data_IF_112938715479
#
_entry.id   IF_112938715479
#
_cell.length_a   1.000
_cell.length_b   1.000
_cell.length_c   1.000
_cell.angle_alpha   90.00
_cell.angle_beta   90.00
_cell.angle_gamma   90.00
#
_symmetry.space_group_name_H-M   'P 1'
#
loop_
_entity.id
_entity.type
_entity.pdbx_description
1 polymer ?
#
# COMPACT_ATOMS: atom_id res chain seq x y z
N UNK A 1 -14.39 5.64 14.17
CA UNK A 1 -13.45 5.15 13.36
C UNK A 1 -13.24 3.91 13.18
N UNK A 2 -12.46 3.92 14.46
CA UNK A 2 -11.73 1.88 15.29
C UNK A 2 -12.83 0.94 14.05
N UNK A 3 -13.75 0.95 15.18
CA UNK A 3 -15.05 -0.39 14.53
C UNK A 3 -14.88 0.07 13.08
N UNK A 4 -15.45 0.62 11.90
CA UNK A 4 -15.22 0.99 10.74
C UNK A 4 -14.46 0.22 10.05
N UNK A 5 -12.59 1.13 10.52
CA UNK A 5 -11.75 0.07 10.19
C UNK A 5 -11.30 -1.09 10.31
N UNK A 6 -11.83 -1.39 11.24
CA UNK A 6 -11.73 -2.93 11.76
C UNK A 6 -12.39 -3.81 10.74
N UNK A 7 -14.11 -3.36 10.36
CA UNK A 7 -14.74 -3.99 9.51
C UNK A 7 -14.48 -4.32 8.09
N UNK A 8 -13.49 -3.47 7.87
CA UNK A 8 -12.89 -3.22 6.65
C UNK A 8 -12.06 -4.63 6.20
N UNK A 9 -10.95 -4.32 7.37
CA UNK A 9 -10.15 -5.36 7.29
C UNK A 9 -10.47 -6.71 7.18
N UNK A 10 -11.74 -6.95 8.15
CA UNK A 10 -12.08 -8.43 8.32
C UNK A 10 -12.69 -8.79 7.15
N UNK A 11 -13.04 -7.92 6.00
CA UNK A 11 -13.37 -8.19 4.67
C UNK A 11 -12.09 -9.20 3.95
N UNK A 12 -10.81 -9.12 4.12
CA UNK A 12 -9.58 -9.51 3.50
C UNK A 12 -9.92 -8.80 2.14
N UNK A 13 -10.47 -7.60 2.27
CA UNK A 13 -10.04 -7.04 0.57
C UNK A 13 -8.96 -6.28 0.53
N UNK A 14 -8.55 -6.43 -0.77
CA UNK A 14 -7.36 -5.63 -1.29
C UNK A 14 -5.81 -6.15 -0.44
N UNK A 15 -4.89 -5.04 0.13
CA UNK A 15 -4.06 -5.42 0.83
C UNK A 15 -4.20 -5.88 2.27
N UNK A 16 -5.68 -5.35 2.63
CA UNK A 16 -6.06 -5.28 4.36
C UNK A 16 -5.23 -5.06 4.85
N UNK A 17 -5.02 -5.90 6.00
CA UNK A 17 -3.77 -5.79 7.20
C UNK A 17 -2.62 -6.70 6.87
N UNK A 18 -2.58 -7.29 5.56
CA UNK A 18 -1.61 -8.24 5.88
C UNK A 18 -0.22 -8.12 5.87
N UNK A 19 0.23 -6.57 5.44
CA UNK A 19 1.67 -6.75 5.94
C UNK A 19 2.27 -5.79 7.17
N UNK A 20 1.08 -5.21 8.03
CA UNK A 20 1.61 -4.95 8.95
C UNK A 20 0.52 -6.20 10.40
N UNK A 21 -0.07 -6.98 10.00
CA UNK A 21 0.02 -8.63 10.91
C UNK A 21 1.37 -8.84 11.02
N UNK A 22 1.89 -9.28 9.51
CA UNK A 22 3.53 -9.95 9.11
C UNK A 22 4.31 -8.98 9.66
N UNK A 23 4.48 -7.72 10.15
CA UNK A 23 5.19 -6.58 10.50
C UNK A 23 4.87 -6.87 12.73
N UNK A 24 3.79 -7.21 12.45
CA UNK A 24 3.90 -7.08 14.11
C UNK A 24 4.09 -8.72 14.62
N UNK A 25 4.08 -9.52 14.12
CA UNK A 25 4.66 -10.67 14.21
C UNK A 25 6.31 -11.22 14.47
N UNK A 26 6.93 -9.74 13.79
CA UNK A 26 8.40 -9.51 14.43
C UNK A 26 8.27 -9.12 15.14
N UNK A 27 7.08 -7.92 16.15
CA UNK A 27 8.00 -7.73 16.52
C UNK A 27 7.75 -5.86 16.30
N UNK A 28 7.37 -5.69 15.23
CA UNK A 28 6.94 -4.19 15.08
C UNK A 28 5.67 -3.60 15.44
N UNK A 29 5.65 -2.35 15.63
CA UNK A 29 4.71 -1.70 15.96
C UNK A 29 4.41 -0.94 14.39
N UNK A 30 2.89 -1.25 14.15
CA UNK A 30 2.29 -1.04 12.67
C UNK A 30 0.82 -0.94 12.84
N UNK A 31 0.93 0.54 11.64
CA UNK A 31 -0.62 1.17 11.74
C UNK A 31 -1.04 1.36 10.42
N UNK A 32 -2.52 0.52 9.82
CA UNK A 32 -2.70 1.16 8.70
C UNK A 32 -3.50 2.43 8.24
N UNK A 33 -2.81 3.25 7.40
CA UNK A 33 -4.05 4.42 7.14
C UNK A 33 -4.27 3.76 5.23
N UNK A 34 -5.56 3.65 5.83
CA UNK A 34 -6.51 3.67 4.57
C UNK A 34 -6.71 4.99 4.18
N UNK A 35 -6.01 5.59 3.09
CA UNK A 35 -6.51 6.80 2.38
C UNK A 35 -7.51 6.99 1.64
N UNK A 36 -7.55 6.28 0.99
CA UNK A 36 -8.65 5.86 -0.44
C UNK A 36 -10.35 5.59 0.04
N UNK A 37 -10.44 5.38 1.36
CA UNK A 37 -12.04 5.53 1.70
C UNK A 37 -11.91 7.06 2.85
N UNK A 38 -12.76 8.03 1.69
CA UNK A 38 -12.92 9.26 2.32
C UNK A 38 -14.12 9.12 3.85
N UNK A 39 -14.85 9.00 4.06
CA UNK A 39 -15.25 8.60 5.34
C UNK A 39 -14.79 7.97 6.51
N UNK A 40 -13.97 7.07 6.11
CA UNK A 40 -12.90 6.72 7.27
C UNK A 40 -12.13 7.90 7.49
N UNK A 41 -11.59 8.75 6.37
CA UNK A 41 -10.58 9.41 6.91
C UNK A 41 -11.47 11.04 7.48
N UNK A 42 -12.61 11.41 6.98
CA UNK A 42 -13.18 12.20 7.67
C UNK A 42 -13.69 12.20 9.02
N UNK A 43 -14.55 10.93 9.02
CA UNK A 43 -14.33 10.54 10.47
C UNK A 43 -12.97 10.53 11.65
N UNK A 44 -11.75 10.17 10.98
CA UNK A 44 -10.43 10.71 11.55
C UNK A 44 -10.35 11.99 11.50
N UNK A 45 -10.36 12.91 10.58
CA UNK A 45 -10.43 13.70 10.95
C UNK A 45 -11.38 15.22 12.29
N UNK A 46 -12.74 14.31 12.52
CA UNK A 46 -13.17 14.65 13.00
C UNK A 46 -13.29 14.22 14.55
N UNK A 47 -12.43 13.40 14.49
CA UNK A 47 -12.50 12.42 16.04
C UNK A 47 -11.08 13.63 16.76
N UNK A 48 -10.20 14.44 15.59
CA UNK A 48 -8.71 15.09 16.04
C UNK A 48 -8.96 16.18 16.09
N UNK A 49 -10.56 16.75 15.19
CA UNK A 49 -10.15 17.96 15.57
C UNK A 49 -9.55 18.96 14.54
N UNK A 50 -9.48 17.99 13.26
CA UNK A 50 -8.77 18.32 12.07
C UNK A 50 -9.92 18.89 10.82
N UNK A 51 -9.02 19.89 10.18
CA UNK A 51 -10.07 20.24 9.38
C UNK A 51 -9.62 20.33 7.70
N UNK A 52 -8.61 19.96 8.03
CA UNK A 52 -8.31 19.54 6.25
C UNK A 52 -8.64 18.12 5.81
N UNK A 53 -8.36 18.05 4.65
CA UNK A 53 -9.39 17.03 3.70
C UNK A 53 -8.26 16.24 2.67
N UNK A 54 -8.57 15.22 2.33
CA UNK A 54 -8.05 13.88 1.40
C UNK A 54 -6.75 13.66 1.69
N UNK A 55 -5.81 14.03 1.11
CA UNK A 55 -4.21 13.85 1.65
C UNK A 55 -3.70 14.49 2.55
N UNK A 56 -3.86 15.51 2.90
CA UNK A 56 -3.89 16.50 4.26
C UNK A 56 -3.96 15.60 5.68
N UNK A 57 -4.89 14.97 5.43
CA UNK A 57 -5.41 14.20 6.67
C UNK A 57 -4.21 12.82 6.69
N UNK A 58 -3.71 12.09 5.96
CA UNK A 58 -2.28 11.14 5.95
C UNK A 58 -1.45 11.88 6.51
N UNK A 59 -1.27 13.09 5.52
CA UNK A 59 0.04 14.11 6.14
C UNK A 59 0.02 14.12 7.94
N UNK A 60 -1.50 14.68 8.42
CA UNK A 60 -1.93 14.90 9.76
C UNK A 60 -1.37 13.35 10.48
N UNK A 61 -2.27 12.54 9.96
CA UNK A 61 -2.03 11.66 10.67
C UNK A 61 -0.32 10.76 10.86
N UNK A 62 0.50 11.07 10.23
CA UNK A 62 2.19 10.74 9.92
C UNK A 62 2.66 11.80 11.36
N UNK A 63 2.21 12.71 10.73
CA UNK A 63 2.53 14.01 11.69
C UNK A 63 2.00 13.48 13.14
N UNK A 64 0.85 13.50 13.58
CA UNK A 64 0.86 13.22 15.30
C UNK A 64 1.33 11.50 15.36
N UNK A 65 1.49 10.52 14.83
CA UNK A 65 1.94 9.38 15.03
C UNK A 65 3.85 9.17 15.01
N UNK A 66 4.29 10.32 13.99
CA UNK A 66 5.62 10.00 13.78
C UNK A 66 6.14 8.43 13.67
N UNK A 67 5.71 7.85 12.81
CA UNK A 67 6.48 6.84 12.70
C UNK A 67 7.85 6.93 12.47
N UNK A 68 8.51 5.85 12.70
CA UNK A 68 10.03 5.82 12.36
C UNK A 68 10.12 5.04 10.65
N UNK A 69 9.04 4.50 10.25
CA UNK A 69 9.17 4.16 8.74
C UNK A 69 7.64 4.53 8.38
N UNK A 70 7.60 5.23 6.85
CA UNK A 70 5.91 5.39 6.33
C UNK A 70 6.45 4.49 4.95
N UNK A 71 5.59 2.98 4.75
CA UNK A 71 5.43 2.11 3.73
C UNK A 71 3.81 2.55 2.95
N UNK A 72 4.43 3.27 1.71
CA UNK A 72 3.70 3.26 0.83
C UNK A 72 2.78 2.12 0.07
N UNK A 73 2.30 1.22 0.30
CA UNK A 73 2.14 -0.09 -0.65
C UNK A 73 1.69 0.00 -1.94
N UNK A 74 1.45 1.50 -2.90
CA UNK A 74 1.28 2.02 -4.27
C UNK A 74 2.32 3.01 -4.09
N UNK A 75 2.80 3.39 -4.68
CA UNK A 75 3.31 4.67 -4.75
C UNK A 75 2.95 6.10 -5.44
N UNK A 76 1.07 5.63 -6.10
CA UNK A 76 0.85 6.65 -6.79
C UNK A 76 0.20 7.74 -5.91
N UNK A 77 0.02 7.98 -4.33
CA UNK A 77 -0.21 8.67 -3.37
C UNK A 77 1.60 9.58 -3.02
N UNK A 78 2.43 8.86 -3.26
CA UNK A 78 3.37 9.36 -3.22
C UNK A 78 4.20 10.84 -4.38
N UNK A 79 3.35 11.77 -4.24
CA UNK A 79 3.65 12.97 -5.01
C UNK A 79 4.90 13.47 -4.49
N UNK A 80 5.71 14.56 -5.01
CA UNK A 80 6.72 15.10 -4.26
C UNK A 80 5.83 16.31 -3.80
N UNK A 81 5.20 17.09 -3.40
CA UNK A 81 4.69 17.37 -2.05
C UNK A 81 4.22 17.02 -1.14
N UNK A 82 3.45 15.32 -1.45
CA UNK A 82 3.58 14.29 -0.33
C UNK A 82 4.63 14.06 0.18
N UNK A 83 5.28 13.69 0.00
CA UNK A 83 7.12 12.99 0.40
C UNK A 83 7.65 14.36 1.18
N UNK A 84 7.60 15.31 0.20
CA UNK A 84 8.00 16.94 1.19
C UNK A 84 7.41 16.76 2.60
N UNK A 85 5.73 17.18 2.47
CA UNK A 85 5.11 16.82 3.64
C UNK A 85 5.62 16.36 4.72
N UNK A 86 5.69 14.38 4.39
CA UNK A 86 5.70 13.79 5.37
C UNK A 86 7.06 13.80 5.54
N UNK A 87 8.06 14.09 4.92
CA UNK A 87 9.70 14.27 5.50
C UNK A 87 10.21 14.31 6.44
N UNK A 88 9.31 15.78 7.19
CA UNK A 88 9.82 15.96 8.62
C UNK A 88 9.36 15.16 9.60
N UNK A 89 8.60 14.12 9.58
CA UNK A 89 8.13 13.47 10.09
C UNK A 89 8.05 11.71 10.94
N UNK A 90 9.05 11.35 9.64
CA UNK A 90 9.28 10.48 9.68
C UNK A 90 10.97 10.07 9.35
N UNK A 91 11.59 8.75 9.42
CA UNK A 91 12.82 8.62 8.81
C UNK A 91 12.77 7.82 8.29
N UNK A 92 12.40 6.68 7.48
CA UNK A 92 12.63 5.92 5.93
C UNK A 92 10.79 6.44 5.24
N UNK A 93 11.06 6.61 4.17
CA UNK A 93 10.29 6.63 3.17
C UNK A 93 10.02 5.20 2.52
N UNK A 94 9.33 4.70 2.51
CA UNK A 94 9.50 3.15 1.51
C UNK A 94 8.08 3.13 0.38
N UNK A 95 8.33 2.72 -0.97
CA UNK A 95 7.52 2.43 -1.87
C UNK A 95 7.29 1.00 -2.32
N UNK A 96 5.99 0.40 -2.52
CA UNK A 96 6.14 -0.50 -3.68
C UNK A 96 5.46 -0.31 -4.61
N UNK A 97 5.86 -1.05 -5.76
CA UNK A 97 5.54 -1.09 -6.94
C UNK A 97 5.31 -2.10 -7.71
N UNK A 98 4.18 -2.33 -8.16
CA UNK A 98 3.75 -3.88 -9.80
C UNK A 98 3.19 -3.03 -10.94
N UNK A 99 3.45 -1.83 -11.28
CA UNK A 99 3.24 -1.44 -12.37
C UNK A 99 4.53 -0.94 -12.66
N UNK A 100 4.02 -0.18 -14.06
CA UNK A 100 4.92 0.88 -15.14
C UNK A 100 5.00 1.93 -13.90
N UNK A 101 6.45 2.42 -13.99
CA UNK A 101 7.19 3.90 -13.39
C UNK A 101 6.20 4.86 -14.79
N UNK A 102 5.31 5.59 -14.44
CA UNK A 102 5.35 6.96 -15.24
C UNK A 102 5.82 8.18 -15.39
N UNK A 103 6.33 8.56 -16.33
CA UNK A 103 7.75 9.43 -17.03
C UNK A 103 7.83 10.85 -15.73
N UNK A 104 6.73 11.33 -15.03
CA UNK A 104 6.53 11.94 -14.04
C UNK A 104 6.64 11.44 -12.56
N UNK A 105 6.91 10.60 -12.40
CA UNK A 105 6.97 9.88 -10.65
C UNK A 105 8.50 10.03 -9.96
N UNK A 106 8.15 10.81 -9.12
CA UNK A 106 9.18 11.41 -7.94
C UNK A 106 9.72 10.33 -7.08
N UNK A 107 10.73 9.35 -7.51
CA UNK A 107 10.90 7.83 -7.77
C UNK A 107 12.12 8.17 -6.27
N UNK A 108 12.73 9.49 -6.60
CA UNK A 108 14.53 9.54 -5.94
C UNK A 108 14.23 10.23 -4.26
N UNK A 109 12.89 10.56 -3.41
CA UNK A 109 12.31 10.90 -2.42
C UNK A 109 12.13 10.08 -1.64
N UNK A 110 12.57 8.90 -2.74
CA UNK A 110 11.60 7.41 -1.68
C UNK A 110 13.40 7.31 -1.23
N UNK A 111 13.51 6.29 -0.18
CA UNK A 111 14.51 5.63 0.76
C UNK A 111 14.86 4.14 0.10
N UNK A 112 13.58 3.84 0.11
CA UNK A 112 14.04 1.99 -0.23
C UNK A 112 12.85 2.00 -1.72
N UNK A 113 12.42 1.19 -2.37
CA UNK A 113 11.81 1.29 -3.15
C UNK A 113 11.77 -0.79 -3.30
N UNK A 114 10.30 -0.87 -2.87
CA UNK A 114 10.14 -2.78 -3.43
C UNK A 114 9.54 -2.92 -4.80
N UNK A 115 9.70 -4.05 -5.54
CA UNK A 115 8.83 -4.28 -6.44
C UNK A 115 8.97 -5.86 -6.58
N UNK A 116 8.18 -6.09 -6.85
CA UNK A 116 7.34 -7.73 -7.29
C UNK A 116 7.84 -8.11 -8.74
N UNK A 117 8.79 -6.87 -9.91
CA UNK A 117 9.43 -7.55 -11.05
C UNK A 117 10.66 -7.21 -10.49
N UNK A 118 11.38 -8.19 -10.88
CA UNK A 118 12.71 -7.82 -10.78
C UNK A 118 13.56 -6.86 -11.62
N UNK A 119 12.85 -6.71 -13.11
CA UNK A 119 13.73 -5.49 -13.96
C UNK A 119 12.74 -4.76 -13.25
N UNK A 120 12.55 -3.87 -12.94
CA UNK A 120 12.48 -2.70 -11.98
C UNK A 120 13.49 -2.58 -10.72
N UNK A 121 13.51 -3.40 -10.33
CA UNK A 121 14.58 -3.39 -9.10
C UNK A 121 16.05 -2.99 -9.60
N UNK A 122 16.80 -3.91 -10.77
CA UNK A 122 17.56 -3.75 -11.90
C UNK A 122 17.31 -1.79 -11.79
N UNK A 123 16.47 -1.63 -12.27
CA UNK A 123 15.90 -0.05 -12.81
C UNK A 123 16.60 1.30 -11.64
N UNK A 124 15.93 0.53 -10.81
CA UNK A 124 15.86 1.60 -9.41
C UNK A 124 17.09 1.63 -8.84
N UNK A 125 18.30 0.65 -9.16
CA UNK A 125 19.49 0.32 -8.69
C UNK A 125 20.41 1.02 -9.55
N UNK A 126 20.05 1.52 -10.83
CA UNK A 126 20.89 1.50 -12.06
C UNK A 126 20.65 3.41 -11.91
N UNK A 127 19.69 4.06 -11.42
CA UNK A 127 19.22 4.69 -11.16
C UNK A 127 19.75 5.51 -9.42
N UNK A 128 20.76 4.68 -8.90
CA UNK A 128 20.76 5.05 -7.38
C UNK A 128 20.21 4.71 -6.58
N UNK A 129 18.42 4.56 -6.28
CA UNK A 129 17.92 3.95 -5.25
C UNK A 129 18.38 2.70 -4.54
N UNK A 130 18.23 2.31 -3.70
CA UNK A 130 17.82 1.24 -2.86
C UNK A 130 16.85 0.33 -3.03
N UNK A 131 16.78 -0.38 -3.83
CA UNK A 131 15.86 -1.32 -3.89
C UNK A 131 16.03 -2.85 -3.69
N UNK A 132 14.79 -3.25 -3.30
CA UNK A 132 14.72 -4.89 -3.33
C UNK A 132 13.20 -5.52 -4.31
N UNK A 133 13.99 -6.74 -4.14
CA UNK A 133 13.20 -8.10 -4.93
C UNK A 133 12.26 -8.28 -3.85
N UNK A 134 10.64 -7.87 -4.21
CA UNK A 134 9.69 -8.65 -2.90
C UNK A 134 8.29 -9.27 -3.81
N UNK A 135 8.69 -11.07 -3.72
CA UNK A 135 7.12 -11.50 -4.88
C UNK A 135 6.36 -11.09 -3.70
N UNK A 136 5.15 -11.05 -4.42
CA UNK A 136 3.64 -11.10 -3.70
C UNK A 136 3.39 -12.20 -2.95
N UNK A 137 2.64 -12.64 -1.88
CA UNK A 137 2.49 -13.44 -1.16
C UNK A 137 0.64 -13.66 -1.30
N UNK A 138 0.44 -14.91 -1.30
CA UNK A 138 -1.17 -15.07 -0.58
C UNK A 138 -1.06 -15.11 0.80
N UNK A 139 -2.19 -14.31 1.26
CA UNK A 139 -2.55 -14.72 2.75
C UNK A 139 -3.13 -15.51 3.48
N UNK A 140 -2.54 -17.08 3.78
CA UNK A 140 -4.03 -17.89 4.38
C UNK A 140 -5.39 -17.77 5.11
N UNK A 141 -5.29 -16.82 5.98
CA UNK A 141 -6.14 -15.97 6.90
C UNK A 141 -7.36 -16.35 5.65
N UNK A 142 -7.60 -15.99 4.20
CA UNK A 142 -8.19 -15.85 3.15
C UNK A 142 -9.46 -16.87 3.61
N UNK A 143 -8.03 -18.04 3.19
CA UNK A 143 -8.45 -19.78 3.02
C UNK A 143 -9.69 -20.12 4.56
N UNK A 144 -9.13 -19.59 5.49
CA UNK A 144 -9.74 -19.90 6.90
C UNK A 144 -10.98 -19.49 7.12
N UNK A 145 -11.03 -17.93 6.69
CA UNK A 145 -12.71 -17.76 6.30
C UNK A 145 -13.81 -17.89 5.39
N UNK A 146 -13.17 -18.34 4.09
CA UNK A 146 -14.09 -19.11 3.33
C UNK A 146 -14.30 -20.68 3.68
N UNK A 147 -13.35 -21.00 4.01
CA UNK A 147 -13.55 -22.53 4.73
C UNK A 147 -14.15 -23.40 3.03
N UNK A 148 -14.52 -24.85 3.39
CA UNK A 148 -14.04 -25.74 2.14
C UNK A 148 -15.51 -25.29 1.29
N UNK A 149 -15.02 -24.41 0.00
CA UNK A 149 -16.56 -24.80 -0.77
C UNK A 149 -16.61 -25.99 -2.12
N UNK A 150 -17.80 -26.25 -2.23
CA UNK A 150 -17.93 -26.82 -3.70
C UNK A 150 -17.75 -26.33 -4.92
N UNK A 151 -17.35 -27.10 -5.71
CA UNK A 151 -16.90 -26.25 -7.13
C UNK A 151 -17.95 -26.38 -8.03
N UNK A 152 -18.38 -25.63 -8.24
CA UNK A 152 -20.08 -25.47 -9.40
C UNK A 152 -19.67 -24.69 -10.50
N UNK A 153 -18.24 -24.59 -10.97
CA UNK A 153 -18.24 -24.28 -12.18
C UNK A 153 -16.67 -24.72 -12.70
N UNK A 154 -17.22 -25.45 -14.10
CA UNK A 154 -15.63 -26.21 -14.79
C UNK A 154 -14.39 -25.21 -14.61
N UNK A 155 -14.50 -23.97 -14.62
CA UNK A 155 -13.60 -22.73 -14.44
C UNK A 155 -14.24 -20.97 -14.50
N UNK A 156 -13.44 -20.74 -13.60
CA UNK A 156 -13.72 -19.15 -13.45
C UNK A 156 -12.48 -18.84 -13.37
N UNK A 157 -12.91 -17.14 -14.22
CA UNK A 157 -11.57 -16.32 -14.78
C UNK A 157 -12.18 -14.91 -13.59
N UNK A 158 -11.22 -14.70 -12.88
CA UNK A 158 -10.88 -13.39 -12.12
C UNK A 158 -10.19 -12.64 -12.37
N UNK A 159 -9.84 -11.48 -13.29
CA UNK A 159 -9.35 -10.26 -13.17
C UNK A 159 -9.76 -9.42 -14.46
N UNK A 160 -8.42 -9.02 -14.98
CA UNK A 160 -8.99 -7.49 -15.78
C UNK A 160 -8.63 -8.05 -17.53
N UNK A 161 -9.32 -8.16 -19.02
CA UNK A 161 -8.82 -7.94 -20.25
C UNK A 161 -8.84 -6.82 -20.12
N UNK A 162 -7.95 -6.09 -21.00
CA UNK A 162 -7.55 -5.27 -21.69
C UNK A 162 -6.46 -5.03 -23.00
N UNK A 163 -6.38 -4.18 -23.46
CA UNK A 163 -5.58 -3.89 -24.66
C UNK A 163 -3.94 -4.50 -24.53
N UNK A 164 -3.81 -4.47 -23.26
CA UNK A 164 -2.16 -4.72 -22.60
C UNK A 164 -1.80 -6.64 -23.23
N UNK A 165 -3.39 -7.38 -23.17
CA UNK A 165 -3.32 -8.42 -22.97
C UNK A 165 -2.93 -9.18 -24.74
N UNK A 166 -3.39 -7.99 -25.63
CA UNK A 166 -3.28 -8.46 -27.20
C UNK A 166 -2.74 -9.28 -28.00
N UNK A 167 -1.29 -9.37 -27.66
CA UNK A 167 -0.48 -9.66 -27.70
C UNK A 167 0.05 -11.74 -26.87
N UNK A 168 -0.62 -11.78 -25.96
CA UNK A 168 -0.55 -12.87 -25.03
C UNK A 168 1.26 -12.68 -24.16
N UNK A 169 1.75 -13.27 -23.56
CA UNK A 169 2.95 -13.28 -23.08
C UNK A 169 4.34 -12.44 -23.59
N UNK A 170 4.41 -11.07 -23.46
CA UNK A 170 6.33 -10.50 -23.48
C UNK A 170 7.16 -11.19 -22.42
#
# INVERSE_FOLDING_TARGET
MKNNKKALIETCFGDSDFYSKGLKEYGWIAEDFISNIAPLQLAWARENNFTGKGIEIVVEQIRQLRPQVVYLHEMGIGTKEFLAAIRPYTELIVGQIACPIFPNSDIVNFDIIFSSFPHFVEKFRSAGITSYYQPLAFEPRVLEKIGRLERIYPVTFVGTISKLHEKGRQ
#
